data_IF_347412564349
#
_entry.id   IF_347412564349
#
_cell.length_a   1.000
_cell.length_b   1.000
_cell.length_c   1.000
_cell.angle_alpha   90.00
_cell.angle_beta   90.00
_cell.angle_gamma   90.00
#
_symmetry.space_group_name_H-M   'P 1'
#
loop_
_entity.id
_entity.type
_entity.pdbx_description
1 polymer ?
#
# COMPACT_ATOMS: atom_id res chain seq x y z
N UNK A 1 18.79 -54.42 -15.57
CA UNK A 1 19.08 -53.16 -16.17
C UNK A 1 18.24 -53.29 -17.32
N UNK A 2 18.09 -51.62 -17.27
CA UNK A 2 16.86 -51.67 -18.50
C UNK A 2 15.79 -52.08 -17.72
N UNK A 3 14.32 -51.25 -17.55
CA UNK A 3 13.85 -50.10 -18.61
C UNK A 3 12.59 -49.01 -17.75
N UNK A 4 13.60 -48.13 -17.30
CA UNK A 4 12.83 -47.44 -15.80
C UNK A 4 12.08 -46.20 -16.37
N UNK A 5 11.98 -46.05 -17.81
CA UNK A 5 11.80 -44.75 -18.17
C UNK A 5 10.33 -44.91 -19.39
N UNK A 6 9.34 -45.48 -19.29
CA UNK A 6 8.76 -45.76 -20.65
C UNK A 6 7.16 -46.04 -20.10
N UNK A 7 6.64 -45.66 -19.22
CA UNK A 7 5.31 -45.73 -19.40
C UNK A 7 4.42 -44.33 -18.32
N UNK A 8 5.05 -43.19 -19.06
CA UNK A 8 3.81 -42.22 -18.97
C UNK A 8 2.67 -42.85 -19.79
N UNK A 9 1.54 -42.83 -19.11
CA UNK A 9 0.53 -43.58 -20.16
C UNK A 9 0.15 -41.97 -21.20
N UNK A 10 -0.34 -42.50 -22.45
CA UNK A 10 -0.87 -41.37 -23.14
C UNK A 10 -1.71 -39.89 -22.84
N UNK A 11 -2.31 -40.26 -22.23
CA UNK A 11 -3.22 -39.61 -20.84
C UNK A 11 -2.59 -38.70 -20.41
N UNK A 12 -1.43 -39.17 -19.47
CA UNK A 12 -0.60 -38.34 -18.79
C UNK A 12 0.12 -36.63 -19.89
N UNK A 13 0.50 -37.32 -20.96
CA UNK A 13 0.78 -36.13 -21.78
C UNK A 13 -0.20 -35.43 -22.22
N UNK A 14 -1.83 -36.07 -22.39
CA UNK A 14 -2.94 -34.88 -22.91
C UNK A 14 -2.90 -34.09 -21.23
N UNK A 15 -2.92 -34.32 -20.03
CA UNK A 15 -3.29 -33.94 -19.47
C UNK A 15 -1.80 -32.86 -19.09
N UNK A 16 -0.78 -33.04 -19.19
CA UNK A 16 0.59 -32.13 -19.43
C UNK A 16 0.19 -30.87 -20.35
N UNK A 17 -0.50 -31.60 -21.37
CA UNK A 17 -0.70 -30.40 -22.85
C UNK A 17 -1.92 -29.14 -22.55
N UNK A 18 -2.68 -30.06 -21.38
CA UNK A 18 -3.91 -28.98 -20.95
C UNK A 18 -3.78 -27.77 -20.10
N UNK A 19 -2.55 -28.81 -19.01
CA UNK A 19 -1.80 -27.35 -17.82
C UNK A 19 -0.85 -26.87 -18.99
N UNK A 20 0.04 -27.30 -19.52
CA UNK A 20 0.38 -25.62 -20.43
C UNK A 20 -0.22 -24.97 -21.18
N UNK A 21 -1.47 -25.15 -22.14
CA UNK A 21 -2.28 -24.60 -22.61
C UNK A 21 -2.69 -23.74 -21.55
N UNK A 22 -3.07 -24.05 -20.29
CA UNK A 22 -4.04 -23.12 -19.98
C UNK A 22 -3.40 -22.52 -18.67
N UNK A 23 -1.86 -22.58 -18.53
CA UNK A 23 -0.81 -21.90 -17.80
C UNK A 23 -0.32 -21.14 -19.41
N UNK A 24 0.18 -21.24 -20.31
CA UNK A 24 0.25 -20.17 -21.16
C UNK A 24 -0.45 -19.62 -21.86
N UNK A 25 -1.49 -20.02 -21.56
CA UNK A 25 -3.26 -19.30 -22.43
C UNK A 25 -3.03 -17.94 -21.39
N UNK A 26 -3.13 -18.55 -20.22
CA UNK A 26 -3.24 -17.62 -19.18
C UNK A 26 -2.21 -16.30 -18.86
N UNK A 27 -1.35 -16.35 -19.62
CA UNK A 27 -0.50 -15.06 -20.29
C UNK A 27 -1.06 -14.10 -21.19
N UNK A 28 -1.26 -15.09 -21.76
CA UNK A 28 -1.57 -14.16 -23.40
C UNK A 28 -3.15 -12.80 -22.62
N UNK A 29 -4.14 -13.87 -22.07
CA UNK A 29 -5.09 -12.96 -21.35
C UNK A 29 -5.06 -11.76 -20.70
N UNK A 30 -3.55 -12.04 -20.25
CA UNK A 30 -2.76 -11.00 -19.34
C UNK A 30 -2.20 -9.80 -19.74
N UNK A 31 -2.49 -9.34 -21.14
CA UNK A 31 -1.91 -8.28 -21.89
C UNK A 31 -2.45 -7.41 -21.07
N UNK A 32 -2.29 -6.57 -20.02
CA UNK A 32 -2.49 -5.83 -19.12
C UNK A 32 -2.39 -4.26 -20.34
N UNK A 33 -3.16 -3.60 -20.53
CA UNK A 33 -3.38 -2.66 -21.70
C UNK A 33 -1.99 -1.57 -21.13
N UNK A 34 -0.82 -1.89 -21.41
CA UNK A 34 0.42 -0.52 -21.30
C UNK A 34 -0.67 0.64 -21.02
N UNK A 35 -1.28 1.08 -20.59
CA UNK A 35 -1.96 2.41 -19.49
C UNK A 35 -0.92 3.36 -19.59
N UNK A 36 -1.19 4.61 -20.65
CA UNK A 36 -0.31 5.12 -20.83
C UNK A 36 0.11 6.36 -19.86
N UNK A 37 1.13 5.67 -18.93
CA UNK A 37 1.31 6.32 -17.48
C UNK A 37 2.33 7.78 -17.63
N UNK A 38 2.43 8.32 -18.96
CA UNK A 38 2.74 9.41 -18.95
C UNK A 38 1.79 10.61 -19.49
N UNK A 39 0.39 10.02 -20.11
CA UNK A 39 -1.03 10.72 -20.44
C UNK A 39 -1.34 10.89 -18.83
N UNK A 40 -1.37 9.95 -17.88
CA UNK A 40 -2.28 10.05 -16.39
C UNK A 40 -1.34 11.52 -15.76
N UNK A 41 -0.30 11.22 -15.65
CA UNK A 41 0.63 11.89 -14.47
C UNK A 41 0.33 13.44 -14.88
N UNK A 42 0.23 14.02 -16.75
CA UNK A 42 -0.04 15.01 -16.91
C UNK A 42 -1.45 15.82 -15.82
N UNK A 43 -2.65 14.67 -16.10
CA UNK A 43 -3.74 14.88 -15.74
C UNK A 43 -3.98 15.43 -14.12
N UNK A 44 -2.99 14.39 -13.64
CA UNK A 44 -3.01 14.47 -12.51
C UNK A 44 -2.16 15.90 -12.01
N UNK A 45 -1.54 16.41 -12.40
CA UNK A 45 -0.78 17.41 -12.28
C UNK A 45 -2.04 18.57 -12.56
N UNK A 46 -2.68 18.70 -13.55
CA UNK A 46 -3.73 19.65 -14.22
C UNK A 46 -4.35 19.99 -13.12
N UNK A 47 -4.72 18.52 -12.31
CA UNK A 47 -6.14 18.52 -11.13
C UNK A 47 -5.20 19.09 -10.22
N UNK A 48 -4.57 18.80 -9.50
CA UNK A 48 -3.69 19.32 -9.04
C UNK A 48 -3.77 20.50 -8.04
N UNK A 49 -2.92 21.43 -9.56
CA UNK A 49 -3.01 22.69 -9.93
C UNK A 49 -4.42 23.49 -9.79
N UNK A 50 -5.36 22.57 -9.98
CA UNK A 50 -6.98 23.49 -9.83
C UNK A 50 -7.38 23.32 -8.91
N UNK A 51 -6.86 21.74 -8.21
CA UNK A 51 -7.44 21.40 -6.51
C UNK A 51 -6.48 22.81 -5.60
N UNK A 52 -5.39 22.78 -5.98
CA UNK A 52 -4.68 23.83 -5.36
C UNK A 52 -5.02 25.84 -5.24
N UNK A 53 -5.64 26.16 -6.73
CA UNK A 53 -6.19 27.09 -6.72
C UNK A 53 -7.88 26.92 -6.07
N UNK A 54 -8.61 26.22 -5.93
CA UNK A 54 -10.09 26.05 -5.19
C UNK A 54 -9.74 26.21 -4.29
N UNK A 55 -8.79 25.23 -3.17
CA UNK A 55 -8.27 25.37 -1.77
C UNK A 55 -8.28 26.75 -1.07
N UNK A 56 -6.72 27.15 -1.56
CA UNK A 56 -6.66 28.62 -1.90
C UNK A 56 -7.40 29.61 -2.22
N UNK A 57 -8.29 29.42 -2.64
CA UNK A 57 -9.39 30.17 -3.08
C UNK A 57 -10.42 30.27 -1.58
N UNK A 58 -11.17 29.11 -0.78
CA UNK A 58 -12.11 28.92 0.22
C UNK A 58 -11.12 29.21 1.17
N UNK A 59 -10.20 29.32 1.57
CA UNK A 59 -9.44 29.52 2.58
C UNK A 59 -9.39 28.67 3.33
N UNK A 60 -9.22 27.02 2.84
CA UNK A 60 -8.92 26.55 3.52
C UNK A 60 -7.73 25.69 3.58
N UNK A 61 -6.49 26.37 4.85
CA UNK A 61 -5.44 25.79 4.48
C UNK A 61 -5.21 24.42 4.95
N UNK A 62 -5.05 23.02 4.19
CA UNK A 62 -4.85 22.19 4.33
C UNK A 62 -3.33 22.19 5.84
N UNK A 63 -4.04 21.51 6.86
CA UNK A 63 -2.64 21.48 7.65
C UNK A 63 -1.80 20.82 7.19
N UNK A 64 -0.44 21.51 6.85
CA UNK A 64 0.71 20.47 6.40
C UNK A 64 0.51 18.93 7.35
N UNK A 65 0.79 17.91 6.92
CA UNK A 65 0.93 16.38 7.26
C UNK A 65 1.75 17.18 8.22
N UNK A 66 1.97 17.16 9.37
CA UNK A 66 2.85 17.21 10.56
C UNK A 66 4.14 15.75 10.06
N UNK A 67 5.26 16.77 10.38
CA UNK A 67 6.35 16.06 9.95
C UNK A 67 6.62 14.44 10.13
N UNK A 68 6.45 14.70 11.38
CA UNK A 68 5.72 13.24 11.57
C UNK A 68 4.96 11.68 11.36
N UNK A 69 4.28 12.05 10.12
CA UNK A 69 2.95 11.73 9.93
C UNK A 69 1.84 11.22 11.19
N UNK A 70 1.65 11.81 12.14
CA UNK A 70 0.94 11.61 13.24
C UNK A 70 -0.03 12.54 13.12
N UNK A 71 -1.48 12.59 13.84
CA UNK A 71 -2.46 13.76 14.33
C UNK A 71 -2.00 14.72 15.43
N UNK A 72 -1.87 15.94 15.09
CA UNK A 72 -1.40 16.78 15.66
C UNK A 72 -1.97 16.74 17.14
N UNK A 73 -3.20 15.74 17.75
CA UNK A 73 -3.12 15.32 19.44
C UNK A 73 -2.72 14.23 19.75
N UNK A 74 -2.41 12.91 18.68
CA UNK A 74 -1.62 12.25 18.79
C UNK A 74 0.41 12.74 19.32
N UNK A 75 0.34 13.95 19.04
CA UNK A 75 1.89 14.26 18.61
C UNK A 75 2.15 15.06 20.33
N UNK A 76 0.54 16.04 20.93
CA UNK A 76 0.35 16.09 21.74
C UNK A 76 0.77 15.03 22.91
N UNK A 77 0.03 13.94 22.78
CA UNK A 77 -0.41 12.90 23.91
C UNK A 77 1.30 12.49 24.13
N UNK A 78 1.81 12.35 22.47
CA UNK A 78 3.20 11.81 22.85
C UNK A 78 4.55 12.42 23.49
N UNK A 79 4.07 13.78 23.33
CA UNK A 79 5.10 14.70 23.83
C UNK A 79 4.77 14.99 25.28
N UNK A 80 3.73 14.71 26.37
CA UNK A 80 3.45 14.03 27.74
C UNK A 80 4.34 13.27 28.23
N UNK A 81 4.89 13.36 29.74
CA UNK A 81 5.24 12.32 30.22
C UNK A 81 4.36 11.34 30.67
N UNK A 82 4.47 9.94 30.50
CA UNK A 82 3.54 8.67 30.25
C UNK A 82 2.28 9.02 29.27
N UNK A 83 2.48 9.63 28.26
CA UNK A 83 1.56 10.00 27.08
C UNK A 83 1.71 8.69 26.47
N UNK A 84 2.59 7.94 26.06
CA UNK A 84 2.86 6.98 25.19
C UNK A 84 1.57 6.23 24.88
N UNK A 85 0.61 5.85 26.14
CA UNK A 85 -0.40 4.62 25.75
C UNK A 85 -1.47 5.64 25.15
N UNK A 86 -1.75 6.86 26.04
CA UNK A 86 -2.57 7.59 25.12
C UNK A 86 -2.79 7.97 23.96
N UNK A 87 -1.18 7.94 23.16
CA UNK A 87 -1.15 8.32 22.09
C UNK A 87 -1.34 7.24 20.99
N UNK A 88 -0.76 5.78 21.55
CA UNK A 88 -1.33 4.69 20.91
C UNK A 88 -2.77 4.45 20.74
N UNK A 89 -3.63 4.26 21.52
CA UNK A 89 -4.87 4.27 22.02
C UNK A 89 -5.18 5.63 20.57
N UNK A 90 -5.25 6.69 21.12
CA UNK A 90 -5.84 7.49 19.87
C UNK A 90 -5.54 7.32 18.40
N UNK A 91 -4.23 6.76 18.60
CA UNK A 91 -3.46 6.32 16.49
C UNK A 91 -4.19 5.38 16.33
N UNK A 92 -5.03 4.18 17.01
CA UNK A 92 -5.35 3.39 16.44
C UNK A 92 -6.97 3.83 16.54
N UNK A 93 -7.56 4.78 16.97
CA UNK A 93 -8.98 5.29 16.84
C UNK A 93 -8.90 5.95 15.46
N UNK A 94 -8.14 6.70 15.17
CA UNK A 94 -7.62 7.41 14.17
C UNK A 94 -7.50 6.67 12.80
N UNK A 95 -6.96 5.16 13.26
CA UNK A 95 -6.46 4.52 11.70
C UNK A 95 -7.03 3.15 12.29
N UNK A 96 -7.86 2.86 12.15
CA UNK A 96 -9.16 2.24 11.65
C UNK A 96 -8.29 1.03 10.85
N UNK A 97 -8.00 -0.37 11.63
CA UNK A 97 -7.25 -1.66 11.11
C UNK A 97 -6.31 -1.63 11.38
N UNK A 98 -5.31 -0.67 11.86
CA UNK A 98 -4.38 -0.54 12.57
C UNK A 98 -4.15 -1.47 13.44
N UNK A 99 -2.84 -2.33 13.65
CA UNK A 99 -2.50 -3.64 14.09
C UNK A 99 -1.95 -2.84 15.72
N UNK A 100 -2.05 -2.99 17.41
CA UNK A 100 -1.19 -2.68 18.06
C UNK A 100 0.11 -2.57 18.19
N UNK A 101 0.78 -3.30 17.14
CA UNK A 101 2.16 -3.42 16.88
C UNK A 101 2.58 -2.20 16.14
N UNK A 102 1.78 -2.19 15.03
CA UNK A 102 1.95 -1.03 13.89
C UNK A 102 1.77 0.47 15.25
N UNK A 103 0.80 0.41 15.86
CA UNK A 103 0.76 1.47 16.15
C UNK A 103 1.81 2.02 17.51
N UNK A 104 2.21 1.14 17.96
CA UNK A 104 3.47 1.10 19.07
C UNK A 104 4.24 1.62 18.20
N UNK A 105 5.30 1.12 17.04
CA UNK A 105 6.31 1.26 16.08
C UNK A 105 6.14 2.63 15.38
N UNK A 106 4.84 3.18 15.00
CA UNK A 106 4.59 4.59 14.81
C UNK A 106 4.82 5.49 15.49
N UNK A 107 4.54 5.39 16.99
CA UNK A 107 4.99 6.58 18.07
C UNK A 107 6.08 6.13 18.96
N UNK A 108 6.59 4.80 18.97
CA UNK A 108 8.09 4.93 19.18
C UNK A 108 8.85 5.66 18.27
N UNK A 109 8.64 5.46 16.61
CA UNK A 109 9.64 6.18 15.71
C UNK A 109 9.62 7.31 16.17
N UNK A 110 8.67 8.19 16.65
CA UNK A 110 8.18 9.43 16.82
C UNK A 110 9.70 10.10 18.36
N UNK A 111 8.97 8.95 19.47
CA UNK A 111 10.40 9.07 20.29
C UNK A 111 11.52 9.29 19.81
N UNK A 112 12.47 8.06 19.13
CA UNK A 112 13.23 7.96 18.94
C UNK A 112 14.10 9.19 18.07
N UNK A 113 13.04 9.63 17.23
CA UNK A 113 13.49 11.29 16.12
C UNK A 113 13.41 12.42 17.10
N UNK A 114 13.26 12.43 18.65
CA UNK A 114 12.79 13.44 19.19
C UNK A 114 14.18 13.41 20.46
N UNK A 115 14.95 12.34 20.14
CA UNK A 115 15.96 11.97 21.67
C UNK A 115 17.08 12.09 20.86
#
# INVERSE_FOLDING_TARGET
MTTLLAVLEFKDYAIIAVIVVAFAGGAALNARPQVDLQLLQLQVRELQKKLDALLKHQGIELPQPPPSGLSPEVEQLASVPNGKIAAIKLYREQNPGVGLREAKEKIEAFYQRRR
#
